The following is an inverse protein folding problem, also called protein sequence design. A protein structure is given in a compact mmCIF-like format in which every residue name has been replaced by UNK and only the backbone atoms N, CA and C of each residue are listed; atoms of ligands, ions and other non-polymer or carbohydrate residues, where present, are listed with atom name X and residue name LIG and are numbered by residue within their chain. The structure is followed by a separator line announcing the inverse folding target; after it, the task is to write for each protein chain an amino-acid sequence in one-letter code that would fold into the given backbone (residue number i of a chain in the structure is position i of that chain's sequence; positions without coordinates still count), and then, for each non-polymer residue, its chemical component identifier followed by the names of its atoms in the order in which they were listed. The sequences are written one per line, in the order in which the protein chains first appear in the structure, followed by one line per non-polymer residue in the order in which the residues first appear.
data_IF_661921583711
#
_entry.id   IF_661921583711
#
_cell.length_a   1.000
_cell.length_b   1.000
_cell.length_c   1.000
_cell.angle_alpha   90.00
_cell.angle_beta   90.00
_cell.angle_gamma   90.00
#
_symmetry.space_group_name_H-M   'P 1'
#
loop_
_entity.id
_entity.type
_entity.pdbx_description
1 polymer ?
#
# COMPACT_ATOMS: atom_id res chain seq x y z
N UNK A 1 36.95 13.76 -23.54
CA UNK A 1 36.05 13.86 -24.09
C UNK A 1 34.87 13.28 -23.13
N UNK A 2 34.09 13.96 -22.64
CA UNK A 2 33.53 13.83 -21.45
C UNK A 2 32.00 12.34 -21.30
N UNK A 3 32.57 11.28 -20.26
CA UNK A 3 31.41 10.65 -20.07
C UNK A 3 30.30 10.98 -18.82
N UNK A 4 29.88 12.06 -18.90
CA UNK A 4 29.14 12.17 -18.38
C UNK A 4 27.21 11.93 -18.77
N UNK A 5 26.39 11.39 -18.28
CA UNK A 5 24.99 11.29 -18.64
C UNK A 5 24.20 9.88 -19.31
N UNK A 6 25.04 8.67 -18.63
CA UNK A 6 24.70 7.35 -18.71
C UNK A 6 22.95 8.12 -17.44
N UNK A 7 22.45 8.14 -18.13
CA UNK A 7 21.08 8.05 -16.97
C UNK A 7 21.23 6.62 -16.07
N UNK A 8 21.20 6.73 -15.00
CA UNK A 8 21.08 5.53 -13.99
C UNK A 8 19.43 5.64 -13.95
N UNK A 9 18.74 4.36 -14.82
CA UNK A 9 17.80 3.46 -13.80
C UNK A 9 18.03 2.83 -12.76
N UNK A 10 17.05 3.96 -11.69
CA UNK A 10 16.69 4.01 -10.33
C UNK A 10 16.00 2.44 -10.37
N UNK A 11 15.58 1.21 -9.62
CA UNK A 11 14.55 0.47 -9.12
C UNK A 11 14.46 0.63 -7.45
N UNK A 12 13.40 0.18 -6.95
CA UNK A 12 12.64 0.25 -5.97
C UNK A 12 13.24 -1.06 -5.43
N UNK A 13 13.77 -1.25 -4.00
CA UNK A 13 14.12 -2.71 -3.54
C UNK A 13 13.16 -4.24 -3.92
N UNK A 14 14.09 -4.95 -4.59
CA UNK A 14 13.86 -6.32 -5.07
C UNK A 14 13.07 -6.82 -4.08
N UNK A 15 12.19 -7.88 -3.81
CA UNK A 15 11.47 -8.54 -2.74
C UNK A 15 12.22 -9.64 -2.62
N UNK A 16 11.74 -10.47 -1.85
CA UNK A 16 13.06 -11.55 -0.76
C UNK A 16 12.22 -12.85 -1.11
N UNK A 17 11.46 -13.02 -1.24
CA UNK A 17 10.84 -14.22 -1.71
C UNK A 17 11.37 -15.38 -3.03
N UNK A 18 10.58 -16.08 -2.92
CA UNK A 18 11.10 -17.57 -3.92
C UNK A 18 10.59 -17.11 -5.31
N UNK A 19 9.30 -16.47 -5.52
CA UNK A 19 8.58 -15.99 -7.27
C UNK A 19 9.24 -14.61 -7.20
N UNK A 20 9.11 -14.64 -8.50
CA UNK A 20 9.44 -13.52 -9.41
C UNK A 20 7.95 -13.10 -9.43
N UNK A 21 7.59 -11.57 -9.43
CA UNK A 21 6.40 -11.36 -9.54
C UNK A 21 5.98 -10.68 -10.87
N UNK A 22 4.72 -11.13 -10.84
CA UNK A 22 4.04 -10.43 -12.18
C UNK A 22 2.93 -9.48 -11.55
N UNK A 23 2.24 -8.35 -12.61
CA UNK A 23 1.56 -7.46 -11.72
C UNK A 23 0.27 -6.93 -13.28
N UNK A 24 -0.73 -6.49 -12.88
CA UNK A 24 -1.41 -6.26 -14.37
C UNK A 24 -2.86 -5.08 -13.24
N UNK A 25 -3.35 -4.24 -14.03
CA UNK A 25 -4.33 -3.33 -13.59
C UNK A 25 -5.56 -3.77 -13.94
N UNK A 26 -6.45 -3.85 -13.23
CA UNK A 26 -7.83 -4.25 -13.64
C UNK A 26 -8.75 -3.03 -13.18
N UNK A 27 -9.64 -2.56 -14.03
CA UNK A 27 -10.90 -2.05 -13.63
C UNK A 27 -11.77 -2.87 -14.36
N UNK A 28 -13.16 -2.98 -13.35
CA UNK A 28 -14.05 -3.59 -13.60
C UNK A 28 -15.49 -3.37 -14.48
N UNK A 29 -15.64 -1.75 -14.53
CA UNK A 29 -16.83 -1.61 -15.02
C UNK A 29 -16.44 0.56 -15.43
N UNK A 30 -16.91 0.75 -16.31
CA UNK A 30 -17.76 2.11 -16.68
C UNK A 30 -18.29 2.95 -15.87
N UNK A 31 -17.50 3.42 -14.73
CA UNK A 31 -18.69 4.12 -13.76
C UNK A 31 -17.51 4.45 -12.74
N UNK A 32 -17.97 5.89 -12.48
CA UNK A 32 -17.19 6.61 -11.12
C UNK A 32 -16.85 5.90 -9.90
N UNK A 33 -17.64 4.75 -9.87
CA UNK A 33 -17.60 3.66 -8.50
C UNK A 33 -17.14 2.36 -8.94
N UNK A 34 -16.61 2.09 -10.55
CA UNK A 34 -15.85 0.97 -10.75
C UNK A 34 -14.39 1.00 -9.89
N UNK A 35 -14.63 -0.56 -9.52
CA UNK A 35 -13.19 -0.82 -8.62
C UNK A 35 -11.97 -0.17 -9.74
N UNK A 36 -11.20 -0.14 -9.19
CA UNK A 36 -9.72 -0.15 -10.23
C UNK A 36 -8.60 -0.48 -9.03
N UNK A 37 -8.13 -1.50 -9.46
CA UNK A 37 -7.28 -2.63 -8.77
C UNK A 37 -5.96 -2.61 -9.60
N UNK A 38 -5.03 -2.68 -8.83
CA UNK A 38 -3.53 -3.37 -9.31
C UNK A 38 -3.12 -5.17 -8.63
N UNK A 39 -3.19 -6.15 -9.69
CA UNK A 39 -2.67 -6.77 -9.00
C UNK A 39 -1.35 -7.11 -8.87
N UNK A 40 -0.95 -8.11 -7.38
CA UNK A 40 0.57 -8.33 -7.96
C UNK A 40 0.62 -10.12 -7.64
N UNK A 41 0.87 -10.43 -8.05
CA UNK A 41 1.08 -12.10 -8.13
C UNK A 41 2.33 -12.86 -8.88
N UNK A 42 2.49 -13.95 -7.85
CA UNK A 42 4.02 -15.01 -8.15
C UNK A 42 3.35 -15.10 -9.84
N UNK A 43 5.05 -15.73 -10.04
CA UNK A 43 5.15 -16.05 -11.85
C UNK A 43 5.94 -17.10 -11.97
N UNK A 44 6.24 -18.00 -12.74
CA UNK A 44 7.10 -19.11 -12.80
C UNK A 44 7.96 -18.58 -14.08
N UNK A 45 8.74 -17.55 -13.81
CA UNK A 45 9.87 -16.89 -13.66
C UNK A 45 10.74 -16.86 -12.66
N UNK A 46 11.66 -17.80 -13.32
CA UNK A 46 13.36 -17.89 -12.19
C UNK A 46 14.14 -16.59 -11.75
N UNK A 47 14.27 -16.46 -10.03
CA UNK A 47 14.70 -15.47 -9.55
C UNK A 47 15.78 -15.23 -10.54
N UNK A 48 16.88 -15.62 -10.61
CA UNK A 48 18.04 -15.49 -11.10
C UNK A 48 18.07 -14.25 -12.73
N UNK A 49 16.52 -14.62 -13.66
CA UNK A 49 16.12 -14.02 -14.78
C UNK A 49 15.56 -12.69 -14.54
N UNK A 50 15.03 -12.69 -13.50
CA UNK A 50 14.52 -11.20 -12.96
C UNK A 50 15.32 -10.03 -13.59
N UNK A 51 16.26 -9.58 -13.36
CA UNK A 51 17.18 -8.56 -14.63
C UNK A 51 17.11 -8.65 -15.77
N UNK A 52 17.00 -9.58 -16.29
CA UNK A 52 16.98 -10.20 -17.79
C UNK A 52 15.75 -9.01 -18.56
N UNK A 53 14.73 -9.64 -18.07
CA UNK A 53 13.56 -8.98 -18.06
C UNK A 53 13.04 -7.49 -17.59
N UNK A 54 14.30 -6.93 -17.40
CA UNK A 54 14.25 -5.17 -16.48
C UNK A 54 13.50 -4.31 -17.62
N UNK A 55 13.27 -4.45 -19.04
CA UNK A 55 12.83 -4.14 -19.65
C UNK A 55 11.07 -3.85 -19.82
N UNK A 56 10.77 -4.91 -18.78
CA UNK A 56 9.35 -5.16 -18.89
C UNK A 56 8.86 -4.86 -17.16
N UNK A 57 10.12 -4.13 -16.73
CA UNK A 57 9.50 -3.48 -15.12
C UNK A 57 8.29 -2.70 -15.31
N UNK A 58 7.25 -2.38 -14.38
CA UNK A 58 6.61 -1.25 -14.41
C UNK A 58 7.46 0.02 -13.74
N UNK A 59 6.95 0.86 -14.39
CA UNK A 59 7.27 2.27 -13.60
C UNK A 59 6.48 2.23 -12.60
N UNK A 60 6.91 2.83 -11.24
CA UNK A 60 6.80 3.99 -10.03
C UNK A 60 5.21 4.56 -10.28
N UNK A 61 5.36 5.57 -11.14
CA UNK A 61 4.53 6.51 -11.33
C UNK A 61 4.07 5.99 -12.88
N UNK A 62 3.03 5.64 -13.08
CA UNK A 62 2.50 5.57 -14.22
C UNK A 62 1.69 6.85 -15.33
N UNK A 63 1.54 7.93 -14.91
CA UNK A 63 0.92 8.91 -15.47
C UNK A 63 1.16 10.04 -15.13
N UNK A 64 1.67 11.21 -15.57
CA UNK A 64 2.22 12.47 -15.26
C UNK A 64 0.81 13.42 -14.77
N UNK A 65 -0.24 13.23 -14.75
CA UNK A 65 -1.52 13.54 -14.11
C UNK A 65 -1.39 12.72 -12.59
N UNK A 66 -0.41 12.13 -11.92
CA UNK A 66 -0.22 11.43 -10.31
C UNK A 66 0.93 12.34 -10.31
N UNK A 67 1.58 12.84 -10.97
CA UNK A 67 3.04 13.73 -10.11
C UNK A 67 2.53 15.06 -10.19
N UNK A 68 1.36 15.26 -10.75
CA UNK A 68 1.03 16.45 -10.68
C UNK A 68 0.18 16.73 -9.59
N UNK A 69 -0.54 15.89 -9.26
CA UNK A 69 -1.41 15.47 -8.30
C UNK A 69 -0.48 15.30 -6.51
N UNK A 70 0.42 14.76 -6.79
CA UNK A 70 1.22 14.63 -5.41
C UNK A 70 1.68 16.08 -5.16
N UNK A 71 2.59 16.20 -6.44
CA UNK A 71 3.49 18.03 -5.72
C UNK A 71 2.31 18.51 -5.55
N UNK A 72 0.98 18.91 -6.00
CA UNK A 72 0.08 19.57 -5.51
C UNK A 72 -0.44 19.17 -3.88
N UNK A 73 -0.38 17.93 -3.86
CA UNK A 73 -0.34 17.38 -2.28
C UNK A 73 0.65 17.80 -1.11
N UNK A 74 1.94 18.02 -1.60
CA UNK A 74 3.04 18.43 -1.00
C UNK A 74 3.23 19.53 -0.69
N UNK A 75 2.39 20.81 -1.46
CA UNK A 75 1.92 21.88 -1.79
C UNK A 75 4.23 22.27 -2.89
N UNK A 76 4.48 21.20 -3.02
CA UNK A 76 5.39 21.50 -4.20
C UNK A 76 5.12 22.15 -5.70
N UNK A 77 6.07 23.06 -6.00
CA UNK A 77 6.00 23.21 -7.96
C UNK A 77 6.34 21.79 -8.32
N UNK A 78 5.46 21.40 -9.02
CA UNK A 78 5.45 20.55 -10.14
C UNK A 78 6.73 20.45 -10.34
N UNK A 79 7.85 21.72 -11.23
CA UNK A 79 9.03 21.62 -11.67
C UNK A 79 10.34 20.73 -10.59
N UNK A 80 10.03 21.16 -9.86
CA UNK A 80 10.79 20.64 -8.40
C UNK A 80 10.47 19.39 -7.71
N UNK A 81 9.52 18.77 -8.25
CA UNK A 81 9.24 17.09 -8.10
C UNK A 81 10.21 16.67 -9.46
N UNK A 82 9.71 17.71 -10.59
CA UNK A 82 10.48 16.90 -12.11
C UNK A 82 12.04 17.30 -12.33
N UNK A 83 12.34 18.01 -11.43
CA UNK A 83 14.24 18.65 -11.47
C UNK A 83 14.47 17.12 -10.44
N UNK A 84 13.48 16.41 -9.44
CA UNK A 84 14.25 15.27 -8.51
C UNK A 84 14.10 14.19 -9.46
N UNK A 85 13.10 14.05 -10.31
CA UNK A 85 12.92 12.77 -11.17
C UNK A 85 13.76 12.67 -11.96
N UNK A 86 14.24 13.81 -12.76
CA UNK A 86 15.59 14.38 -14.26
C UNK A 86 16.28 13.85 -13.20
N UNK A 87 17.02 14.24 -12.17
CA UNK A 87 18.58 13.74 -11.24
C UNK A 87 18.26 12.34 -10.77
N UNK A 88 16.95 11.69 -10.42
CA UNK A 88 17.33 10.12 -9.63
C UNK A 88 17.15 9.34 -11.34
N UNK A 89 16.50 9.67 -12.00
CA UNK A 89 16.21 9.22 -13.20
C UNK A 89 14.43 8.28 -12.70
N UNK A 90 13.91 7.52 -14.06
CA UNK A 90 13.00 6.62 -13.82
C UNK A 90 13.53 5.68 -13.07
N UNK A 91 12.48 5.41 -12.24
CA UNK A 91 12.21 4.58 -11.06
C UNK A 91 11.14 3.36 -11.04
N UNK A 92 11.65 2.43 -11.20
CA UNK A 92 10.79 0.78 -11.59
C UNK A 92 10.98 0.06 -9.94
N UNK A 93 9.65 -0.81 -10.35
CA UNK A 93 9.35 -1.81 -9.23
C UNK A 93 9.52 -2.81 -10.26
N UNK A 94 10.77 -3.88 -9.27
CA UNK A 94 11.03 -4.37 -9.89
C UNK A 94 10.00 -6.30 -9.76
N UNK A 95 8.88 -5.80 -11.05
CA UNK A 95 7.71 -6.98 -11.66
C UNK A 95 7.94 -7.04 -12.60
N UNK A 96 6.97 -8.08 -13.15
CA UNK A 96 6.77 -8.23 -15.03
C UNK A 96 5.47 -7.66 -15.09
N UNK A 97 5.40 -6.78 -15.89
CA UNK A 97 4.03 -6.55 -16.59
C UNK A 97 3.37 -7.76 -17.08
N UNK A 98 2.20 -7.98 -16.79
CA UNK A 98 1.56 -8.89 -17.87
C UNK A 98 1.79 -10.19 -17.46
N UNK A 99 2.83 -10.66 -16.94
CA UNK A 99 3.50 -11.76 -17.30
C UNK A 99 2.04 -12.79 -16.57
N UNK A 100 2.51 -13.96 -17.12
CA UNK A 100 2.06 -15.24 -16.46
C UNK A 100 1.18 -15.48 -15.33
N UNK A 101 0.45 -15.74 -14.16
CA UNK A 101 0.59 -16.18 -12.97
C UNK A 101 0.98 -17.39 -12.81
N UNK A 102 1.92 -17.83 -11.77
CA UNK A 102 2.79 -19.14 -11.85
C UNK A 102 1.88 -20.11 -11.85
N UNK A 103 2.54 -21.26 -12.20
CA UNK A 103 1.32 -23.02 -12.75
C UNK A 103 1.75 -23.70 -11.22
N UNK A 104 3.07 -23.42 -10.51
CA UNK A 104 3.17 -24.15 -9.66
C UNK A 104 2.44 -24.06 -8.08
N UNK A 105 1.77 -22.75 -8.06
CA UNK A 105 0.49 -23.41 -6.46
C UNK A 105 -1.03 -23.03 -7.22
N UNK A 106 -1.25 -24.23 -7.33
CA UNK A 106 -2.92 -24.33 -7.18
C UNK A 106 -3.76 -23.29 -6.57
N UNK A 107 -3.59 -22.64 -5.85
CA UNK A 107 -4.62 -21.50 -5.22
C UNK A 107 -3.50 -20.61 -4.54
N UNK A 108 -3.57 -19.19 -4.19
CA UNK A 108 -2.96 -18.13 -4.04
C UNK A 108 -3.80 -17.41 -3.06
N UNK A 109 -3.55 -17.26 -1.91
CA UNK A 109 -4.13 -17.04 -0.61
C UNK A 109 -4.19 -15.39 -1.07
N UNK A 110 -5.45 -14.55 -0.48
CA UNK A 110 -5.39 -13.18 -0.83
C UNK A 110 -5.31 -12.28 0.07
N UNK A 111 -4.53 -11.22 -0.96
CA UNK A 111 -4.27 -9.99 0.54
C UNK A 111 -5.04 -8.94 -0.63
N UNK A 112 -6.12 -8.09 0.08
CA UNK A 112 -6.71 -6.74 -0.24
C UNK A 112 -5.77 -5.69 0.50
N UNK A 113 -5.29 -4.76 -0.53
CA UNK A 113 -4.21 -3.53 0.25
C UNK A 113 -5.11 -2.09 0.08
N UNK A 114 -4.97 -1.35 0.95
CA UNK A 114 -6.03 -0.18 1.23
C UNK A 114 -4.92 1.13 1.42
N UNK A 115 -4.65 1.88 0.14
CA UNK A 115 -4.16 3.01 0.52
C UNK A 115 -4.06 4.08 1.56
N UNK A 116 -3.16 5.26 2.06
CA UNK A 116 -3.52 5.92 2.78
C UNK A 116 -4.09 6.97 2.31
N UNK A 117 -4.14 8.06 3.00
CA UNK A 117 -5.17 9.42 2.35
C UNK A 117 -3.98 10.41 1.65
N UNK A 118 -3.95 10.76 0.27
CA UNK A 118 -3.29 11.58 -0.56
C UNK A 118 -2.59 10.69 -1.33
N UNK A 119 -2.86 9.57 -0.95
CA UNK A 119 -1.68 8.02 -1.95
C UNK A 119 -2.89 7.74 -2.81
N UNK A 120 -2.05 6.58 -3.53
CA UNK A 120 -3.06 6.02 -4.42
C UNK A 120 -2.44 4.49 -4.48
N UNK A 121 -2.93 3.43 -5.59
CA UNK A 121 -2.50 1.86 -5.36
C UNK A 121 -0.72 1.63 -5.80
N UNK A 122 -0.01 3.02 -6.10
CA UNK A 122 1.30 2.24 -6.56
C UNK A 122 2.17 2.67 -5.71
N UNK A 123 1.47 3.35 -4.24
CA UNK A 123 2.90 3.94 -3.49
C UNK A 123 3.22 3.20 -2.12
N UNK A 124 2.69 1.96 -2.22
CA UNK A 124 3.11 1.04 -1.38
C UNK A 124 3.59 -0.32 -2.05
N UNK A 125 3.79 -0.43 -3.09
CA UNK A 125 4.33 -1.44 -4.19
C UNK A 125 5.69 -2.36 -3.75
N UNK A 126 6.55 -1.60 -2.45
CA UNK A 126 7.19 -2.89 -2.08
C UNK A 126 6.82 -3.63 -1.12
N UNK A 127 5.79 -3.42 -0.50
CA UNK A 127 5.51 -4.56 0.21
C UNK A 127 4.66 -5.29 -0.16
N UNK A 128 3.41 -4.96 -1.39
CA UNK A 128 2.49 -5.99 -2.30
C UNK A 128 3.76 -6.79 -2.81
N UNK A 129 4.65 -6.13 -3.22
CA UNK A 129 5.88 -6.76 -3.90
C UNK A 129 6.68 -8.21 -3.10
N UNK A 130 6.75 -7.84 -1.83
CA UNK A 130 7.53 -8.79 -0.87
C UNK A 130 6.18 -9.60 -0.84
N UNK A 131 4.94 -9.36 -0.77
CA UNK A 131 4.00 -10.90 -0.27
C UNK A 131 3.45 -11.22 -1.33
N UNK A 132 3.95 -10.54 -2.76
CA UNK A 132 3.38 -11.45 -3.85
C UNK A 132 4.78 -12.48 -4.16
N UNK A 133 5.87 -12.05 -4.43
CA UNK A 133 6.53 -12.86 -3.86
C UNK A 133 7.03 -13.95 -2.96
N UNK A 134 6.37 -14.03 -2.13
CA UNK A 134 5.98 -15.23 -1.21
C UNK A 134 4.72 -16.26 -1.32
N UNK A 135 4.23 -15.92 -2.82
CA UNK A 135 3.25 -16.56 -3.05
C UNK A 135 1.49 -15.76 -3.14
N UNK A 136 1.27 -15.15 -2.57
CA UNK A 136 0.15 -13.87 -2.68
C UNK A 136 -0.53 -13.59 -3.55
N UNK A 137 -1.59 -13.76 -3.73
CA UNK A 137 -2.05 -12.07 -4.78
C UNK A 137 -2.34 -11.42 -3.90
N UNK A 138 -1.75 -10.20 -4.25
CA UNK A 138 -1.88 -9.00 -3.78
C UNK A 138 -2.96 -8.08 -4.60
N UNK A 139 -3.91 -7.57 -3.98
CA UNK A 139 -5.27 -6.56 -4.62
C UNK A 139 -4.93 -5.10 -4.27
N UNK A 140 -4.08 -4.17 -4.37
CA UNK A 140 -4.04 -3.26 -4.51
C UNK A 140 -4.94 -2.43 -4.62
N UNK A 141 -5.91 -1.94 -4.09
CA UNK A 141 -7.12 -1.12 -3.89
C UNK A 141 -7.02 0.86 -4.39
N UNK A 142 -7.33 1.04 -5.97
CA UNK A 142 -7.40 2.61 -5.66
C UNK A 142 -8.82 3.23 -5.10
N UNK A 143 -8.95 3.82 -4.37
CA UNK A 143 -10.32 4.25 -3.56
C UNK A 143 -10.73 5.44 -4.59
N UNK A 144 -12.26 5.32 -4.53
CA UNK A 144 -13.16 6.53 -5.64
C UNK A 144 -13.74 7.39 -4.72
N UNK A 145 -13.44 7.36 -3.56
CA UNK A 145 -13.46 8.21 -2.35
C UNK A 145 -12.92 9.88 -2.37
N UNK A 146 -12.15 10.01 -3.36
CA UNK A 146 -11.73 11.37 -3.05
C UNK A 146 -10.19 11.70 -2.27
N UNK A 147 -10.40 10.37 -1.54
CA UNK A 147 -8.82 10.68 -0.64
C UNK A 147 -7.43 10.53 -1.27
N UNK A 148 -7.23 9.51 -2.70
CA UNK A 148 -6.43 9.60 -3.43
C UNK A 148 -6.20 11.10 -4.04
N UNK A 149 -4.71 11.22 -4.21
CA UNK A 149 -3.97 12.68 -5.03
C UNK A 149 -5.01 12.76 -5.97
N UNK A 150 -5.13 11.52 -6.79
CA UNK A 150 -6.00 11.41 -8.06
C UNK A 150 -6.35 10.48 -8.45
N UNK A 151 -7.51 9.89 -8.91
CA UNK A 151 -7.58 8.65 -9.95
C UNK A 151 -8.63 8.93 -10.40
N UNK A 152 -8.92 7.97 -11.52
CA UNK A 152 -9.61 8.67 -13.01
C UNK A 152 -10.30 7.02 -13.33
N UNK A 153 -11.42 7.31 -14.26
CA UNK A 153 -12.16 6.31 -14.34
C UNK A 153 -13.08 6.70 -16.28
N UNK A 154 -13.56 5.59 -17.10
CA UNK A 154 -13.99 5.60 -18.24
C UNK A 154 -15.14 5.61 -17.68
N UNK A 155 -16.19 6.61 -18.46
CA UNK A 155 -17.82 6.68 -18.56
C UNK A 155 -18.61 5.61 -19.64
N UNK A 156 -17.64 5.32 -20.42
CA UNK A 156 -17.88 4.51 -21.39
C UNK A 156 -16.98 3.64 -21.97
N UNK A 157 -17.39 2.29 -23.25
CA UNK A 157 -16.08 1.72 -23.64
C UNK A 157 -15.89 2.59 -24.66
N UNK A 158 -16.05 3.76 -25.71
CA UNK A 158 -15.62 4.76 -26.52
C UNK A 158 -14.91 5.57 -25.77
N UNK A 159 -14.97 6.33 -24.43
CA UNK A 159 -13.88 7.07 -23.83
C UNK A 159 -12.82 6.31 -23.67
N UNK A 160 -12.60 5.10 -22.80
CA UNK A 160 -11.53 3.97 -22.54
C UNK A 160 -10.81 3.71 -23.90
N UNK A 161 -11.51 3.70 -25.19
CA UNK A 161 -10.81 3.10 -26.82
C UNK A 161 -10.13 4.59 -26.88
N UNK A 162 -10.37 5.93 -26.61
CA UNK A 162 -10.08 6.84 -26.91
C UNK A 162 -9.01 7.55 -25.53
N UNK A 163 -9.05 6.98 -24.65
CA UNK A 163 -7.98 7.13 -23.47
C UNK A 163 -8.37 8.28 -22.85
N UNK A 164 -9.91 8.93 -22.75
CA UNK A 164 -10.86 9.82 -22.60
C UNK A 164 -10.46 9.63 -20.93
N UNK A 165 -10.09 9.91 -19.87
CA UNK A 165 -10.14 9.47 -18.39
C UNK A 165 -11.03 10.88 -18.14
N UNK A 166 -12.09 10.47 -16.71
CA UNK A 166 -12.77 11.37 -16.17
C UNK A 166 -11.99 11.25 -14.79
N UNK A 167 -11.48 11.85 -14.60
CA UNK A 167 -11.09 12.73 -13.33
C UNK A 167 -11.68 12.68 -11.97
N UNK A 168 -11.65 12.08 -10.72
CA UNK A 168 -11.95 11.96 -9.75
C UNK A 168 -10.46 13.20 -8.87
N UNK A 169 -10.41 13.76 -8.00
CA UNK A 169 -9.91 15.07 -7.74
C UNK A 169 -9.69 14.68 -6.07
N UNK A 170 -8.59 14.81 -5.59
CA UNK A 170 -8.31 15.14 -3.78
C UNK A 170 -9.21 15.86 -3.09
N UNK A 171 -9.70 15.59 -2.28
CA UNK A 171 -10.58 16.61 -1.09
C UNK A 171 -9.57 16.86 0.10
N UNK A 172 -8.94 18.08 -0.04
CA UNK A 172 -7.87 17.85 0.79
C UNK A 172 -8.53 18.11 2.42
N UNK A 173 -7.44 17.64 3.10
CA UNK A 173 -7.65 18.31 4.91
C UNK A 173 -7.59 19.42 5.39
N UNK A 174 -8.90 20.49 5.26
CA UNK A 174 -8.79 21.64 5.98
C UNK A 174 -8.73 21.14 7.65
N UNK A 175 -8.51 22.48 8.21
CA UNK A 175 -8.77 22.49 9.55
C UNK A 175 -9.58 22.77 10.22
N UNK A 176 -9.84 24.06 9.25
CA UNK A 176 -10.98 24.85 9.40
C UNK A 176 -12.48 24.70 9.83
N UNK A 177 -12.91 23.21 8.89
CA UNK A 177 -14.00 22.99 8.49
C UNK A 177 -14.89 22.55 9.86
N UNK A 178 -15.95 22.87 10.12
CA UNK A 178 -16.38 22.16 11.12
C UNK A 178 -17.26 20.31 10.77
N UNK A 179 -16.67 20.01 9.83
CA UNK A 179 -17.80 18.54 9.56
C UNK A 179 -16.66 17.71 9.08
N UNK A 180 -15.03 18.45 9.16
CA UNK A 180 -13.85 17.46 8.84
C UNK A 180 -14.53 15.44 9.11
N UNK A 181 -14.93 15.31 10.11
CA UNK A 181 -15.06 14.05 10.72
C UNK A 181 -16.08 13.13 9.82
N UNK A 182 -17.21 14.16 9.49
CA UNK A 182 -17.86 13.41 8.21
C UNK A 182 -17.64 13.21 7.18
N UNK A 183 -16.83 13.70 7.14
CA UNK A 183 -16.27 13.91 5.62
C UNK A 183 -15.30 12.25 5.46
N UNK A 184 -14.61 12.44 6.51
CA UNK A 184 -13.31 11.40 6.38
C UNK A 184 -14.58 10.08 6.81
N UNK A 185 -15.01 9.75 7.66
CA UNK A 185 -16.21 8.67 8.48
C UNK A 185 -16.80 8.40 6.90
N UNK A 186 -17.72 9.29 6.15
CA UNK A 186 -18.49 8.82 4.83
C UNK A 186 -16.95 8.32 4.05
N UNK A 187 -16.14 8.72 3.85
CA UNK A 187 -14.79 8.35 3.06
C UNK A 187 -14.38 6.91 3.63
N UNK A 188 -14.33 6.65 4.84
CA UNK A 188 -13.70 5.27 5.62
C UNK A 188 -15.11 4.60 5.41
N UNK A 189 -16.46 4.71 5.04
CA UNK A 189 -17.83 3.96 4.64
C UNK A 189 -17.63 3.35 2.86
N UNK A 190 -17.05 4.29 2.24
CA UNK A 190 -16.64 4.43 0.92
C UNK A 190 -15.66 2.97 0.78
N UNK A 191 -15.03 3.44 1.21
CA UNK A 191 -13.86 2.38 1.11
C UNK A 191 -13.79 1.22 1.79
N UNK A 192 -14.61 1.01 2.95
CA UNK A 192 -14.81 -0.56 3.54
C UNK A 192 -15.90 -1.20 2.10
N UNK A 193 -16.97 -0.22 1.60
CA UNK A 193 -18.04 -0.96 0.77
C UNK A 193 -16.72 -1.11 -0.92
N UNK A 194 -15.85 -0.84 -1.00
CA UNK A 194 -15.01 -0.87 -2.28
C UNK A 194 -13.82 -2.01 -2.12
N UNK A 195 -14.11 -2.56 -0.82
CA UNK A 195 -12.91 -3.35 -0.47
C UNK A 195 -13.98 -4.36 -0.13
N UNK A 196 -14.88 -4.33 -0.16
CA UNK A 196 -16.06 -5.52 0.00
C UNK A 196 -16.55 -6.07 -1.55
N UNK A 197 -16.75 -5.05 -1.92
CA UNK A 197 -17.11 -5.32 -3.35
C UNK A 197 -15.36 -5.65 -4.37
N UNK A 198 -14.59 -5.76 -3.95
CA UNK A 198 -13.47 -6.12 -4.34
C UNK A 198 -13.44 -7.60 -4.40
N UNK A 199 -13.01 -8.10 -2.36
CA UNK A 199 -13.36 -9.73 -2.76
C UNK A 199 -14.76 -10.29 -3.47
N UNK A 200 -16.35 -9.45 -3.87
CA UNK A 200 -17.07 -10.12 -4.84
C UNK A 200 -16.40 -10.25 -6.02
N UNK A 201 -15.73 -9.32 -6.79
CA UNK A 201 -15.22 -9.30 -8.13
C UNK A 201 -14.10 -10.37 -7.83
N UNK A 202 -13.28 -10.49 -7.11
CA UNK A 202 -12.13 -11.21 -7.35
C UNK A 202 -12.89 -12.87 -7.33
N UNK A 203 -14.03 -13.08 -6.19
CA UNK A 203 -14.82 -14.21 -6.86
C UNK A 203 -15.43 -14.64 -8.18
N UNK A 204 -15.99 -13.59 -8.35
CA UNK A 204 -16.50 -13.13 -9.74
C UNK A 204 -14.93 -13.76 -10.76
N UNK A 205 -13.95 -13.08 -10.60
CA UNK A 205 -12.79 -13.61 -11.57
C UNK A 205 -12.16 -14.98 -11.24
N UNK A 206 -12.71 -15.74 -9.87
CA UNK A 206 -12.59 -16.92 -10.01
C UNK A 206 -13.51 -17.79 -10.75
N UNK A 207 -14.33 -17.61 -10.56
CA UNK A 207 -15.78 -18.29 -11.76
C UNK A 207 -15.22 -18.10 -12.69
N UNK A 208 -14.45 -17.23 -13.67
CA UNK A 208 -14.26 -17.23 -14.77
C UNK A 208 -15.52 -15.74 -15.13
N UNK A 209 -16.14 -14.96 -14.23
CA UNK A 209 -16.82 -14.17 -14.93
C UNK A 209 -16.16 -12.64 -14.49
N UNK A 210 -15.39 -12.80 -14.03
CA UNK A 210 -14.24 -11.21 -14.22
C UNK A 210 -14.06 -10.24 -15.03
N UNK A 211 -14.21 -9.18 -15.17
CA UNK A 211 -14.14 -7.90 -16.64
C UNK A 211 -12.94 -7.36 -16.19
N UNK A 212 -12.02 -7.05 -16.90
CA UNK A 212 -10.93 -6.20 -17.41
C UNK A 212 -11.64 -5.30 -18.68
N UNK A 213 -11.92 -3.65 -18.07
CA UNK A 213 -12.41 -3.00 -19.16
C UNK A 213 -11.20 -2.24 -19.56
N UNK A 214 -9.79 -2.39 -19.24
CA UNK A 214 -8.44 -1.85 -19.68
C UNK A 214 -8.31 -2.19 -20.76
N UNK A 215 -7.09 -2.31 -21.77
CA UNK A 215 -6.76 -2.72 -22.86
C UNK A 215 -5.37 -3.53 -22.16
N UNK A 216 -5.45 -4.78 -22.09
CA UNK A 216 -4.26 -4.96 -21.51
C UNK A 216 -4.19 -7.07 -21.96
N UNK A 217 -3.37 -7.22 -21.86
CA UNK A 217 -2.87 -8.65 -22.82
C UNK A 217 -3.28 -9.42 -21.56
N UNK A 218 -3.88 -9.29 -20.19
CA UNK A 218 -3.49 -10.34 -19.39
C UNK A 218 -4.27 -11.37 -19.60
N UNK A 219 -4.52 -12.32 -19.86
CA UNK A 219 -5.59 -13.13 -19.52
C UNK A 219 -6.15 -13.62 -18.31
N UNK A 220 -7.18 -12.52 -17.65
CA UNK A 220 -8.14 -13.18 -17.04
C UNK A 220 -8.62 -14.58 -16.49
N UNK A 221 -8.80 -14.98 -17.54
CA UNK A 221 -9.20 -16.53 -16.82
C UNK A 221 -8.20 -17.83 -16.28
N UNK A 222 -6.84 -17.39 -16.28
CA UNK A 222 -5.67 -17.93 -15.92
C UNK A 222 -5.88 -18.11 -14.34
N UNK A 223 -6.55 -17.10 -13.97
CA UNK A 223 -6.72 -16.72 -12.57
C UNK A 223 -8.05 -17.59 -11.92
N UNK A 224 -8.66 -18.24 -13.53
CA UNK A 224 -9.79 -18.93 -12.75
C UNK A 224 -9.74 -20.41 -11.54
N UNK A 225 -10.72 -20.32 -10.82
CA UNK A 225 -9.93 -21.59 -9.53
C UNK A 225 -8.99 -21.25 -8.80
N UNK A 226 -8.47 -20.07 -8.80
CA UNK A 226 -6.85 -19.99 -8.62
C UNK A 226 -6.92 -19.53 -7.31
N UNK A 227 -7.72 -18.46 -7.44
CA UNK A 227 -7.72 -17.92 -5.57
C UNK A 227 -8.24 -18.54 -5.03
N UNK A 228 -7.88 -18.33 -3.47
CA UNK A 228 -7.90 -18.79 -2.32
C UNK A 228 -8.74 -17.35 -1.37
N UNK A 229 -10.23 -17.54 -1.33
CA UNK A 229 -11.16 -16.38 -1.31
C UNK A 229 -11.64 -16.96 0.23
N UNK A 230 -11.47 -17.92 0.80
CA UNK A 230 -12.11 -18.75 1.87
C UNK A 230 -11.26 -17.69 3.16
N UNK A 231 -10.54 -17.10 3.38
CA UNK A 231 -9.46 -16.24 4.54
C UNK A 231 -8.78 -15.37 3.73
N UNK A 232 -9.53 -14.07 2.92
CA UNK A 232 -8.60 -12.78 2.69
C UNK A 232 -8.26 -11.95 3.42
N UNK A 233 -6.97 -11.72 3.73
CA UNK A 233 -6.38 -10.73 4.64
C UNK A 233 -6.35 -9.66 4.21
N UNK A 234 -6.86 -8.35 4.84
CA UNK A 234 -6.51 -6.87 4.44
C UNK A 234 -5.62 -5.94 5.37
N UNK A 235 -5.01 -5.22 4.56
CA UNK A 235 -3.86 -4.61 4.93
C UNK A 235 -3.95 -3.68 4.75
N UNK A 236 -3.71 -1.98 5.35
CA UNK A 236 -3.91 -0.70 4.99
C UNK A 236 -2.50 -0.12 5.48
N UNK A 237 -1.94 0.94 4.84
CA UNK A 237 -1.73 2.30 5.51
C UNK A 237 -2.31 3.52 5.97
N UNK A 238 -2.05 4.10 6.82
CA UNK A 238 -2.22 5.38 7.34
C UNK A 238 -4.37 5.12 7.58
N UNK A 239 -4.96 5.99 6.36
CA UNK A 239 -6.28 6.44 6.31
C UNK A 239 -6.91 4.49 5.63
N UNK A 240 -5.98 3.78 5.34
CA UNK A 240 -6.18 2.47 4.61
C UNK A 240 -5.74 1.69 5.89
N UNK A 241 -5.22 1.92 7.09
CA UNK A 241 -5.30 1.29 8.06
C UNK A 241 -6.47 1.16 9.14
N UNK A 242 -7.18 2.34 8.74
CA UNK A 242 -8.42 2.34 9.42
C UNK A 242 -9.67 2.14 8.78
N UNK A 243 -9.48 1.96 7.19
CA UNK A 243 -9.76 0.86 6.82
C UNK A 243 -9.46 -0.20 6.38
N UNK A 244 -8.89 -0.99 7.12
CA UNK A 244 -8.66 -2.56 7.18
C UNK A 244 -9.44 -3.29 8.56
N UNK A 245 -9.53 -2.05 9.37
CA UNK A 245 -9.97 -2.26 10.44
C UNK A 245 -11.19 -2.49 10.80
N UNK A 246 -12.08 -1.57 9.68
CA UNK A 246 -13.75 -1.31 9.92
C UNK A 246 -14.09 -2.33 9.18
N UNK A 247 -13.14 -2.56 7.81
CA UNK A 247 -13.76 -4.05 6.79
C UNK A 247 -13.60 -5.32 7.99
N UNK A 248 -12.63 -5.65 8.63
CA UNK A 248 -12.62 -6.51 9.65
C UNK A 248 -13.24 -6.59 10.62
N UNK A 249 -14.11 -5.38 11.18
CA UNK A 249 -15.38 -5.84 12.05
C UNK A 249 -16.86 -5.79 11.09
N UNK A 250 -16.65 -5.12 10.16
CA UNK A 250 -18.04 -5.49 9.24
C UNK A 250 -18.38 -6.16 7.74
N UNK A 251 -17.03 -6.72 7.30
CA UNK A 251 -16.72 -7.86 6.45
C UNK A 251 -16.59 -9.22 7.23
N UNK A 252 -17.41 -10.43 7.32
CA UNK A 252 -17.07 -11.56 7.96
C UNK A 252 -15.99 -12.25 7.21
N UNK A 253 -15.69 -11.90 6.07
CA UNK A 253 -14.75 -13.10 5.05
C UNK A 253 -13.64 -12.32 5.58
N UNK A 254 -13.02 -11.10 6.01
CA UNK A 254 -11.68 -10.98 5.97
C UNK A 254 -11.61 -11.50 7.20
N UNK A 255 -10.09 -12.55 7.40
CA UNK A 255 -10.00 -13.52 8.96
C UNK A 255 -8.66 -12.33 9.48
N UNK A 256 -7.96 -11.53 9.00
CA UNK A 256 -6.64 -10.95 9.59
C UNK A 256 -6.21 -9.83 9.18
N UNK A 257 -6.12 -9.27 10.04
CA UNK A 257 -5.27 -7.67 9.33
C UNK A 257 -4.31 -7.20 9.82
N UNK A 258 -3.75 -6.14 9.03
CA UNK A 258 -2.50 -5.63 9.02
C UNK A 258 -1.97 -4.20 8.91
N UNK A 259 -2.14 -3.32 9.77
CA UNK A 259 -2.21 -2.18 9.98
C UNK A 259 -0.84 -1.52 10.19
N UNK A 260 -0.57 -0.87 9.27
CA UNK A 260 0.50 -0.02 8.92
C UNK A 260 0.42 1.45 9.65
N UNK A 261 0.60 2.02 10.26
CA UNK A 261 0.14 3.15 10.51
C UNK A 261 -0.39 4.29 10.73
N UNK A 262 -1.19 2.73 11.54
CA UNK A 262 -3.18 3.55 11.26
C UNK A 262 -3.42 4.85 11.82
N UNK A 263 -4.14 6.01 10.81
CA UNK A 263 -4.87 6.51 11.49
C UNK A 263 -6.15 6.28 11.60
N UNK A 264 -6.41 6.84 13.06
CA UNK A 264 -7.73 6.05 13.97
C UNK A 264 -8.77 7.20 13.63
N UNK A 265 -8.80 8.82 13.29
CA UNK A 265 -9.34 9.90 13.11
C UNK A 265 -10.61 9.77 12.56
N UNK A 266 -10.73 8.59 11.09
CA UNK A 266 -12.15 8.12 11.12
C UNK A 266 -13.18 7.45 11.87
N UNK A 267 -12.33 7.06 12.46
CA UNK A 267 -13.34 5.82 13.22
C UNK A 267 -13.33 6.11 14.64
N UNK A 268 -13.25 7.51 15.16
CA UNK A 268 -13.27 8.13 16.60
C UNK A 268 -14.70 7.93 17.16
N UNK A 269 -16.05 8.18 16.19
CA UNK A 269 -17.48 7.93 16.87
C UNK A 269 -17.94 6.22 16.44
N UNK A 270 -17.04 4.97 15.35
CA UNK A 270 -17.56 4.28 15.88
C UNK A 270 -17.29 3.10 16.42
N UNK A 271 -18.22 2.74 17.18
CA UNK A 271 -18.27 1.44 17.94
C UNK A 271 -18.50 0.37 17.36
N UNK A 272 -16.90 -0.41 17.45
CA UNK A 272 -16.74 -1.66 16.75
C UNK A 272 -16.14 -2.14 17.85
N UNK A 273 -16.33 -3.59 17.38
CA UNK A 273 -15.44 -4.73 18.41
C UNK A 273 -14.74 -5.50 16.64
N UNK A 274 -13.41 -5.73 17.40
CA UNK A 274 -12.46 -6.82 16.57
C UNK A 274 -11.69 -7.75 17.01
N UNK A 275 -12.14 -9.40 17.34
CA UNK A 275 -11.67 -10.59 17.84
C UNK A 275 -10.65 -10.88 16.69
N UNK A 276 -11.01 -10.74 15.57
CA UNK A 276 -10.09 -10.83 14.44
C UNK A 276 -8.65 -10.75 15.09
N UNK A 277 -7.47 -11.52 14.91
CA UNK A 277 -5.96 -11.02 14.96
C UNK A 277 -5.44 -10.00 13.86
N UNK A 278 -4.65 -8.81 14.65
CA UNK A 278 -4.51 -7.87 13.99
C UNK A 278 -3.03 -7.59 14.41
N UNK A 279 -1.74 -7.54 13.42
CA UNK A 279 -0.63 -6.96 13.16
C UNK A 279 -0.77 -4.93 13.28
N UNK A 280 -0.24 -4.49 14.35
CA UNK A 280 -0.17 -2.81 14.16
C UNK A 280 1.49 -2.60 14.13
N UNK A 281 2.27 -2.09 12.77
CA UNK A 281 3.29 -1.71 12.74
C UNK A 281 3.53 -0.03 12.30
N UNK A 282 4.03 0.26 13.26
CA UNK A 282 4.07 2.15 13.84
C UNK A 282 4.94 2.67 13.30
N UNK A 283 4.60 3.85 13.34
CA UNK A 283 6.27 4.89 12.96
C UNK A 283 6.61 5.66 14.40
N UNK A 284 7.47 5.73 14.42
CA UNK A 284 8.28 7.08 15.50
C UNK A 284 7.35 8.27 15.19
N UNK A 285 7.21 9.10 14.35
CA UNK A 285 6.50 10.01 14.20
C UNK A 285 5.18 10.60 14.10
N UNK A 286 4.34 9.60 13.87
CA UNK A 286 3.02 9.76 13.90
C UNK A 286 2.22 9.86 14.63
N UNK A 287 1.86 9.41 15.78
CA UNK A 287 1.42 8.52 16.68
C UNK A 287 1.23 10.61 17.94
N UNK A 288 -0.28 10.92 17.86
CA UNK A 288 -0.60 11.43 19.15
C UNK A 288 -1.44 11.21 19.81
N UNK A 289 -1.41 11.73 21.12
CA UNK A 289 -2.33 10.95 22.09
C UNK A 289 -3.65 10.74 21.38
N UNK A 290 -4.54 11.64 20.67
CA UNK A 290 -5.71 11.07 20.61
C UNK A 290 -5.52 9.73 19.51
N UNK A 291 -4.68 9.93 18.45
CA UNK A 291 -4.97 8.66 17.78
C UNK A 291 -4.69 7.47 19.10
N UNK A 292 -3.42 7.08 19.50
CA UNK A 292 -3.13 6.21 20.64
C UNK A 292 -4.09 5.94 21.89
N UNK A 293 -4.97 6.82 21.71
CA UNK A 293 -6.23 6.43 22.92
C UNK A 293 -7.27 5.69 22.16
N UNK A 294 -7.31 5.98 20.85
CA UNK A 294 -8.40 5.06 20.37
C UNK A 294 -7.62 3.84 19.59
N UNK A 295 -6.24 3.84 19.23
CA UNK A 295 -5.72 2.65 18.86
C UNK A 295 -5.36 1.41 20.12
N UNK A 296 -5.51 2.12 21.29
CA UNK A 296 -5.60 0.77 22.68
C UNK A 296 -6.47 0.35 22.83
N UNK A 297 -7.55 0.94 22.08
CA UNK A 297 -9.12 -0.24 22.43
C UNK A 297 -8.89 -1.54 21.83
N UNK A 298 -7.74 -1.82 20.76
CA UNK A 298 -7.68 -2.88 20.26
C UNK A 298 -6.83 -3.92 20.30
N UNK A 299 -5.02 -2.84 20.49
CA UNK A 299 -4.33 -3.51 20.84
C UNK A 299 -3.59 -3.96 22.05
N UNK A 300 -4.70 -3.45 23.11
CA UNK A 300 -4.46 -4.41 24.44
C UNK A 300 -5.07 -6.09 25.02
N UNK A 301 -5.26 -6.07 23.04
CA UNK A 301 -6.18 -7.90 23.65
C UNK A 301 -5.32 -8.65 22.75
N UNK A 302 -4.99 -9.47 23.47
CA UNK A 302 -4.28 -10.77 23.51
C UNK A 302 -3.59 -11.30 22.06
N UNK A 303 -4.79 -11.64 21.13
CA UNK A 303 -4.30 -11.84 19.95
C UNK A 303 -3.66 -10.73 18.89
N UNK A 304 -3.91 -9.42 19.21
CA UNK A 304 -2.67 -8.80 18.75
C UNK A 304 -1.72 -8.15 18.79
N UNK A 305 -1.28 -7.71 17.63
CA UNK A 305 0.35 -7.28 17.68
C UNK A 305 1.03 -5.98 17.65
N UNK A 306 1.98 -5.75 18.44
CA UNK A 306 1.85 -4.39 18.10
C UNK A 306 3.76 -3.42 18.43
N UNK A 307 3.69 -2.93 17.24
CA UNK A 307 5.48 -2.52 16.97
C UNK A 307 5.28 -1.41 16.72
N UNK A 308 6.13 -0.36 17.27
CA UNK A 308 6.55 0.83 16.79
C UNK A 308 8.26 0.76 16.38
N UNK A 309 8.25 0.84 14.99
CA UNK A 309 9.74 1.72 14.20
C UNK A 309 10.66 2.93 15.01
N UNK A 310 11.36 2.44 15.47
CA UNK A 310 12.43 3.66 15.69
C UNK A 310 13.31 4.44 15.09
N UNK A 311 13.39 5.86 14.89
CA UNK A 311 14.02 6.58 14.06
C UNK A 311 13.55 6.56 12.32
N UNK A 312 12.25 6.50 12.71
CA UNK A 312 11.29 6.01 11.12
C UNK A 312 10.12 7.24 11.44
N UNK A 313 9.42 8.09 9.83
CA UNK A 313 8.91 8.69 9.68
C UNK A 313 7.37 8.14 9.18
N UNK A 314 6.21 8.73 8.99
CA UNK A 314 5.34 8.13 8.71
C UNK A 314 5.07 7.57 6.89
N UNK A 315 5.96 8.56 6.55
CA UNK A 315 6.56 7.97 4.84
C UNK A 315 7.50 6.42 4.88
N UNK A 316 7.95 6.13 5.80
CA UNK A 316 8.44 4.75 5.86
C UNK A 316 7.74 3.33 5.09
N UNK A 317 6.52 3.36 5.62
CA UNK A 317 5.22 2.42 5.60
C UNK A 317 5.57 2.47 4.07
N UNK A 318 5.82 3.32 3.09
CA UNK A 318 6.06 3.70 1.66
C UNK A 318 6.84 3.61 0.41
N UNK A 319 6.64 3.55 -0.37
CA UNK A 319 7.91 3.46 -1.28
C UNK A 319 8.74 4.54 -1.39
N UNK A 320 7.77 5.59 -1.23
CA UNK A 320 8.42 7.29 -1.31
C UNK A 320 9.76 7.22 -0.31
N UNK A 321 10.27 6.82 0.53
CA UNK A 321 11.21 7.37 0.78
C UNK A 321 12.42 6.41 0.22
N UNK A 322 12.26 5.34 -0.90
CA UNK A 322 13.56 4.59 -1.56
C UNK A 322 13.34 5.77 -2.75
N UNK A 323 12.11 6.59 -3.12
CA UNK A 323 12.05 7.07 -4.45
C UNK A 323 13.21 8.03 -4.15
N UNK A 324 12.80 9.10 -3.56
CA UNK A 324 12.83 10.61 -2.91
C UNK A 324 13.79 10.92 -2.02
N UNK A 325 13.92 9.60 -1.09
CA UNK A 325 14.80 9.87 0.73
C UNK A 325 13.47 10.37 1.16
N UNK A 326 13.54 10.82 2.72
CA UNK A 326 12.85 11.04 3.60
C UNK A 326 12.23 12.93 3.42
N UNK A 327 11.35 12.88 3.65
CA UNK A 327 10.94 14.44 3.59
C UNK A 327 10.33 14.79 4.55
N UNK A 328 9.69 14.14 5.39
CA UNK A 328 9.11 14.55 7.08
C UNK A 328 9.97 14.51 8.28
N UNK A 329 9.86 15.83 8.86
CA UNK A 329 10.93 15.70 9.95
C UNK A 329 12.60 15.84 9.63
N UNK A 330 12.81 16.81 8.75
CA UNK A 330 14.05 16.42 7.81
C UNK A 330 15.39 16.73 8.58
N UNK A 331 15.23 17.37 9.92
CA UNK A 331 16.46 17.71 10.67
C UNK A 331 16.84 15.98 11.83
N UNK A 332 15.56 15.45 11.60
CA UNK A 332 16.15 14.23 12.78
C UNK A 332 16.77 13.05 12.02
N UNK A 333 17.84 12.61 12.70
CA UNK A 333 18.17 11.38 12.12
C UNK A 333 17.13 10.08 12.45
N UNK A 334 17.03 9.62 11.22
CA UNK A 334 16.76 8.57 10.51
C UNK A 334 16.74 7.01 10.45
N UNK A 335 16.32 6.24 10.71
CA UNK A 335 16.75 4.66 10.48
C UNK A 335 16.84 4.79 8.65
N UNK A 336 17.83 3.79 8.09
CA UNK A 336 17.84 3.62 6.94
C UNK A 336 16.36 3.40 5.75
N UNK A 337 16.06 3.54 5.26
CA UNK A 337 14.61 3.24 4.68
C UNK A 337 14.55 1.69 3.93
N UNK A 338 15.69 1.10 3.53
CA UNK A 338 15.75 0.04 3.52
C UNK A 338 15.80 -1.42 4.57
N UNK A 339 16.53 -0.47 5.67
CA UNK A 339 16.04 -1.59 6.45
C UNK A 339 14.95 -1.56 7.61
N UNK A 340 14.46 -0.51 7.50
CA UNK A 340 12.98 0.51 7.75
C UNK A 340 12.03 -0.78 7.35
N UNK A 341 12.20 -0.55 6.01
CA UNK A 341 11.40 -1.71 5.11
C UNK A 341 11.20 -3.25 5.40
N UNK A 342 12.65 -3.62 5.70
CA UNK A 342 12.90 -4.61 5.67
C UNK A 342 11.97 -5.52 7.39
N UNK A 343 12.69 -4.21 7.66
CA UNK A 343 12.03 -4.95 9.53
C UNK A 343 10.13 -4.86 9.10
N UNK A 344 9.87 -3.67 8.51
CA UNK A 344 8.53 -3.94 8.31
C UNK A 344 7.98 -5.10 7.45
N UNK A 345 8.68 -5.66 6.62
CA UNK A 345 8.16 -6.72 5.90
C UNK A 345 8.54 -7.83 6.33
N UNK A 346 9.36 -7.96 7.62
CA UNK A 346 9.41 -9.27 8.05
C UNK A 346 8.67 -9.22 9.55
N UNK A 347 8.07 -8.60 10.12
CA UNK A 347 6.93 -8.60 10.95
C UNK A 347 6.01 -8.88 10.11
N UNK A 348 5.43 -7.97 9.31
CA UNK A 348 4.27 -8.63 8.46
C UNK A 348 4.18 -10.47 8.05
N UNK A 349 5.81 -10.61 7.90
CA UNK A 349 5.74 -11.88 7.34
C UNK A 349 5.89 -13.11 8.88
N UNK A 350 6.07 -12.66 9.59
CA UNK A 350 5.93 -13.29 11.21
C UNK A 350 4.85 -13.90 11.81
N UNK A 351 3.84 -12.56 11.25
CA UNK A 351 2.54 -12.73 11.70
C UNK A 351 1.98 -13.33 11.09
N UNK A 352 1.96 -13.47 9.52
CA UNK A 352 1.34 -14.01 8.44
C UNK A 352 1.48 -15.79 8.61
N UNK A 353 3.12 -16.36 8.78
CA UNK A 353 3.34 -17.32 9.11
C UNK A 353 2.43 -18.13 10.51
N UNK A 354 2.32 -17.18 11.25
CA UNK A 354 1.86 -17.69 12.90
C UNK A 354 0.35 -17.77 12.21
N UNK A 355 -0.57 -17.34 11.11
CA UNK A 355 -1.80 -17.50 11.12
C UNK A 355 -2.09 -17.54 9.95
N UNK A 356 -1.45 -17.96 9.07
CA UNK A 356 -2.02 -18.76 7.65
C UNK A 356 -0.97 -19.99 7.71
N UNK A 357 -0.11 -20.44 8.16
CA UNK A 357 0.38 -21.58 7.43
C UNK A 357 1.77 -20.92 6.39
N UNK A 358 1.83 -19.97 5.95
CA UNK A 358 3.05 -19.47 5.44
C UNK A 358 4.49 -20.00 5.49
N UNK A 359 5.11 -20.69 4.55
CA UNK A 359 6.07 -20.85 4.25
C UNK A 359 7.41 -19.63 4.64
N UNK A 360 8.16 -19.79 5.45
CA UNK A 360 9.13 -18.74 5.67
C UNK A 360 10.72 -19.41 6.26
N UNK A 361 11.78 -18.98 5.64
CA UNK A 361 12.96 -19.07 6.68
C UNK A 361 12.91 -18.73 7.86
N UNK A 362 12.45 -19.03 8.74
CA UNK A 362 11.77 -18.42 10.33
C UNK A 362 13.22 -18.37 10.83
N UNK A 363 13.92 -19.35 11.07
CA UNK A 363 15.08 -18.51 11.48
C UNK A 363 16.10 -16.84 11.12
N UNK A 364 16.26 -17.28 9.28
CA UNK A 364 16.20 -16.05 9.03
C UNK A 364 15.65 -14.54 9.39
N UNK A 365 14.30 -14.76 9.74
CA UNK A 365 13.69 -13.60 9.94
C UNK A 365 13.55 -13.16 11.45
N UNK A 366 13.34 -14.37 12.42
CA UNK A 366 13.84 -13.94 13.72
C UNK A 366 14.88 -13.37 13.95
N UNK A 367 15.83 -14.22 13.57
CA UNK A 367 17.38 -13.71 14.08
C UNK A 367 17.49 -12.22 13.10
N UNK A 368 17.10 -11.88 12.04
CA UNK A 368 17.46 -10.29 11.62
C UNK A 368 16.33 -9.28 12.87
N UNK A 369 15.48 -9.84 13.08
CA UNK A 369 13.96 -8.93 14.13
C UNK A 369 14.76 -8.84 15.51
N UNK A 370 15.85 -9.70 15.71
CA UNK A 370 16.51 -9.83 17.12
C UNK A 370 17.64 -8.98 16.80
N UNK A 371 18.59 -9.29 15.76
CA UNK A 371 19.61 -8.43 15.26
C UNK A 371 18.98 -6.60 15.22
N UNK A 372 17.81 -6.47 15.11
CA UNK A 372 17.48 -5.05 15.20
C UNK A 372 16.56 -4.50 15.79
N UNK A 373 15.94 -5.39 17.35
CA UNK A 373 15.54 -5.18 18.61
C UNK A 373 15.70 -3.64 19.12
N UNK A 374 16.96 -2.90 18.84
CA UNK A 374 16.78 -1.68 19.46
C UNK A 374 16.48 -0.95 18.74
N UNK A 375 16.38 -1.20 17.02
CA UNK A 375 15.21 -0.06 16.04
C UNK A 375 13.51 -0.55 16.44
N UNK A 376 13.17 -1.34 17.43
CA UNK A 376 12.06 -1.81 17.62
C UNK A 376 11.45 -1.69 19.34
N UNK A 377 10.29 -1.41 19.09
CA UNK A 377 9.75 -1.37 20.58
C UNK A 377 8.16 -2.08 20.70
N UNK A 378 8.11 -2.73 21.67
CA UNK A 378 6.21 -3.11 21.52
C UNK A 378 5.21 -2.26 22.15
N UNK A 379 5.80 -1.04 22.44
CA UNK A 379 4.63 -0.23 22.60
C UNK A 379 4.51 1.23 21.87
N UNK A 380 3.86 2.15 21.77
CA UNK A 380 4.04 3.36 21.34
C UNK A 380 4.80 4.68 21.56
N UNK A 381 5.00 5.19 20.40
CA UNK A 381 6.00 6.15 20.75
C UNK A 381 4.94 7.61 20.40
N UNK A 382 4.79 8.64 21.46
CA UNK A 382 3.88 9.83 21.18
C UNK A 382 5.29 10.63 20.49
N UNK A 383 4.12 11.09 19.68
CA UNK A 383 5.04 12.43 18.53
C UNK A 383 4.54 13.71 19.89
N UNK A 384 5.29 13.56 20.12
CA UNK A 384 5.76 15.10 21.12
C UNK A 384 6.53 16.61 19.51
N UNK A 385 5.40 17.13 19.13
CA UNK A 385 6.02 18.07 17.91
C UNK A 385 6.55 19.04 19.29
N UNK A 386 7.70 19.21 19.16
CA UNK A 386 8.13 20.60 20.05
C UNK A 386 7.83 21.27 19.46
N UNK A 387 6.83 22.34 20.24
CA UNK A 387 5.84 23.46 19.55
C UNK A 387 7.14 24.57 18.86
N UNK A 388 7.21 24.75 17.89
CA UNK A 388 7.85 25.62 16.83
C UNK A 388 7.62 27.44 17.86
N UNK A 389 9.02 27.59 18.91
CA UNK A 389 8.36 28.76 19.75
C UNK A 389 8.14 29.82 18.11
N UNK A 390 6.98 30.50 18.45
CA UNK A 390 6.71 31.46 17.66
C UNK A 390 8.14 32.09 17.74
N UNK A 391 8.63 32.68 16.53
CA UNK A 391 9.66 33.30 16.16
C UNK A 391 8.70 34.34 15.77
N UNK A 392 8.29 35.55 16.95
CA UNK A 392 8.33 37.07 17.28
C UNK A 392 9.17 37.27 16.39
N UNK A 393 9.55 37.91 14.93
CA UNK A 393 9.92 38.98 14.87
C UNK A 393 9.64 40.36 15.39
N UNK A 394 10.31 41.03 16.06
CA UNK A 394 10.43 42.14 16.34
C UNK A 394 11.73 42.58 17.10
#
# INVERSE_FOLDING_TARGET
MFHWWRKKTGTLPFPEGPYVTGCVEIMNDYSKDSLFVRLLYPTDVHPTDLQKHSKRWVPWVIHEKYMEAFAALLTLWLFILKLILFLVGKIYIPTLWEEPVTTEKKKLPVVVFSHGYGATRFLCSTVCNELASRGFLVAALEHKDLSASITYYYKSENDRDEDNKSYLMHIPFDIDVKEHYSTRNKQLKKRVDECKRLIDFLDDINNGNGRNILKSNFDLDSLRGRLDLSEPIIMGHSFGGATAMYALATEPRFKLGVILDGWMFPLKQEQIEIHKPMLFVNTHTFHLEANIKLMKNFTNLPQNELYTMRNTTHESSTDTPQVFGYWLNLFMKKLDSRIALKIQNYLILQFLQKHTGLEIEEDLVKNYLKLRENDLTNDYILFAKKALRKFTLF
#
